data_IF_201708928137
#
_entry.id   IF_201708928137
#
_cell.length_a   1.000
_cell.length_b   1.000
_cell.length_c   1.000
_cell.angle_alpha   90.00
_cell.angle_beta   90.00
_cell.angle_gamma   90.00
#
_symmetry.space_group_name_H-M   'P 1'
#
loop_
_entity.id
_entity.type
_entity.pdbx_description
1 polymer ?
#
# COMPACT_ATOMS: atom_id res chain seq x y z
N UNK A 1 -33.76 41.06 -45.81
CA UNK A 1 -33.61 40.80 -44.85
C UNK A 1 -33.66 41.60 -43.73
N UNK A 2 -34.66 41.23 -42.79
CA UNK A 2 -35.24 42.35 -41.40
C UNK A 2 -34.06 42.01 -40.37
N UNK A 3 -33.90 43.48 -40.23
CA UNK A 3 -32.87 43.59 -39.31
C UNK A 3 -33.28 43.62 -38.12
N UNK A 4 -32.96 43.39 -36.98
CA UNK A 4 -33.96 43.58 -35.50
C UNK A 4 -34.08 44.87 -35.47
N UNK A 5 -35.07 45.35 -34.62
CA UNK A 5 -35.56 46.47 -34.29
C UNK A 5 -34.98 47.04 -32.56
N UNK A 6 -34.58 45.85 -31.90
CA UNK A 6 -33.81 46.16 -30.69
C UNK A 6 -32.22 44.96 -30.65
N UNK A 7 -31.40 46.00 -30.73
CA UNK A 7 -30.38 45.41 -29.89
C UNK A 7 -29.97 45.10 -28.62
N UNK A 8 -30.28 43.91 -27.95
CA UNK A 8 -30.10 43.33 -26.56
C UNK A 8 -28.51 43.75 -26.13
N UNK A 9 -28.48 43.83 -25.17
CA UNK A 9 -27.11 44.01 -23.94
C UNK A 9 -27.02 43.11 -23.81
N UNK A 10 -25.05 42.69 -24.46
CA UNK A 10 -24.46 40.89 -24.37
C UNK A 10 -24.32 40.80 -22.82
N UNK A 11 -24.73 39.64 -22.92
CA UNK A 11 -24.62 38.86 -21.57
C UNK A 11 -22.85 39.36 -21.19
N UNK A 12 -22.81 39.18 -19.56
CA UNK A 12 -21.46 39.45 -18.95
C UNK A 12 -21.27 38.07 -18.99
N UNK A 13 -21.32 37.18 -19.69
CA UNK A 13 -20.64 36.08 -19.84
C UNK A 13 -20.29 35.48 -21.37
N UNK A 14 -20.50 36.25 -22.01
CA UNK A 14 -20.29 36.36 -23.81
C UNK A 14 -18.90 36.13 -23.88
N UNK A 15 -18.25 34.98 -24.07
CA UNK A 15 -16.99 34.90 -24.81
C UNK A 15 -16.59 36.21 -25.39
N UNK A 16 -17.09 36.59 -26.28
CA UNK A 16 -16.60 38.11 -26.81
C UNK A 16 -16.74 39.14 -26.11
N UNK A 17 -17.20 39.42 -25.06
CA UNK A 17 -17.06 40.29 -23.90
C UNK A 17 -15.97 39.89 -23.61
N UNK A 18 -15.73 39.18 -22.91
CA UNK A 18 -14.69 38.48 -22.36
C UNK A 18 -13.05 38.34 -22.82
N UNK A 19 -13.02 38.27 -24.14
CA UNK A 19 -12.09 38.46 -24.98
C UNK A 19 -10.81 40.11 -24.38
N UNK A 20 -10.02 39.63 -23.95
CA UNK A 20 -9.30 41.14 -23.62
C UNK A 20 -8.85 42.09 -24.52
N UNK A 21 -9.57 43.03 -24.53
CA UNK A 21 -9.19 44.47 -25.72
C UNK A 21 -7.84 44.19 -26.06
N UNK A 22 -7.63 43.97 -27.02
CA UNK A 22 -5.95 44.39 -27.58
C UNK A 22 -5.46 46.04 -27.03
N UNK A 23 -4.26 45.62 -26.33
CA UNK A 23 -3.32 46.61 -25.68
C UNK A 23 -3.37 48.06 -26.72
N UNK A 24 -3.40 48.09 -28.02
CA UNK A 24 -3.24 49.13 -28.91
C UNK A 24 -3.77 49.10 -29.63
N UNK A 25 -5.67 49.53 -29.63
CA UNK A 25 -6.25 49.95 -31.22
C UNK A 25 -5.63 51.40 -31.41
N UNK A 26 -6.35 51.24 -32.70
CA UNK A 26 -6.01 52.57 -33.66
C UNK A 26 -6.82 53.55 -33.11
N UNK A 27 -6.56 55.32 -32.70
CA UNK A 27 -7.73 55.88 -32.37
C UNK A 27 -8.96 55.99 -33.03
N UNK A 28 -9.94 55.96 -32.21
CA UNK A 28 -11.48 55.83 -32.52
C UNK A 28 -11.70 56.91 -33.65
N UNK A 29 -12.26 56.76 -34.85
CA UNK A 29 -13.01 57.53 -35.75
C UNK A 29 -14.40 58.68 -35.35
N UNK A 30 -14.59 58.59 -33.73
CA UNK A 30 -15.55 58.85 -33.56
C UNK A 30 -15.77 60.05 -33.54
N UNK A 31 -14.48 61.11 -33.12
CA UNK A 31 -14.18 62.33 -32.84
C UNK A 31 -14.75 62.81 -34.10
N UNK A 32 -14.15 62.41 -35.47
CA UNK A 32 -13.81 62.66 -36.56
C UNK A 32 -15.61 62.94 -37.34
N UNK A 33 -16.52 62.25 -36.58
CA UNK A 33 -17.84 62.33 -37.06
C UNK A 33 -19.03 63.72 -36.79
N UNK A 34 -18.63 64.01 -35.70
CA UNK A 34 -19.18 65.03 -35.57
C UNK A 34 -18.91 66.49 -36.63
N UNK A 35 -17.77 66.84 -36.88
CA UNK A 35 -17.32 67.90 -37.71
C UNK A 35 -17.93 67.10 -39.05
N UNK A 36 -17.91 66.04 -40.13
CA UNK A 36 -18.46 65.93 -40.92
C UNK A 36 -19.79 66.12 -40.45
N UNK A 37 -20.92 65.29 -39.66
CA UNK A 37 -22.32 65.67 -39.82
C UNK A 37 -22.82 66.92 -39.48
N UNK A 38 -22.11 68.19 -38.61
CA UNK A 38 -21.94 69.65 -38.75
C UNK A 38 -21.98 70.24 -40.52
N UNK A 39 -20.66 69.47 -41.38
CA UNK A 39 -20.45 69.68 -42.79
C UNK A 39 -21.39 69.26 -43.49
N UNK A 40 -22.15 68.31 -42.89
CA UNK A 40 -23.52 67.45 -44.05
C UNK A 40 -24.35 68.47 -43.73
N UNK A 41 -24.53 68.30 -42.90
CA UNK A 41 -26.04 69.64 -42.14
C UNK A 41 -26.24 70.71 -43.07
N UNK A 42 -24.74 71.63 -43.28
CA UNK A 42 -24.00 72.49 -43.26
C UNK A 42 -24.65 72.46 -44.95
N UNK A 43 -24.76 71.66 -45.84
CA UNK A 43 -25.16 71.51 -47.01
C UNK A 43 -26.52 70.88 -47.38
N UNK A 44 -27.49 70.16 -46.27
CA UNK A 44 -28.34 69.79 -46.35
C UNK A 44 -29.77 70.98 -46.20
N UNK A 45 -29.45 71.86 -45.28
CA UNK A 45 -29.90 73.01 -45.10
C UNK A 45 -30.18 74.46 -46.27
N UNK A 46 -31.43 74.15 -46.64
CA UNK A 46 -31.57 75.39 -48.15
C UNK A 46 -31.74 76.44 -47.79
N UNK A 47 -31.19 77.02 -46.35
CA UNK A 47 -32.04 78.69 -45.85
C UNK A 47 -31.26 79.92 -44.99
N UNK A 48 -29.74 79.58 -45.28
CA UNK A 48 -28.80 80.25 -45.14
C UNK A 48 -27.48 81.12 -46.42
N UNK A 49 -28.29 81.56 -47.35
CA UNK A 49 -27.85 82.37 -48.49
C UNK A 49 -27.35 83.56 -48.45
N UNK A 50 -26.94 83.25 -47.48
CA UNK A 50 -26.89 85.32 -47.20
C UNK A 50 -25.73 85.36 -45.74
N UNK A 51 -24.97 84.29 -45.14
CA UNK A 51 -24.12 84.62 -44.13
C UNK A 51 -22.51 84.13 -44.49
N UNK A 52 -21.43 85.41 -45.27
CA UNK A 52 -20.13 85.23 -45.56
C UNK A 52 -19.25 84.39 -44.67
N UNK A 53 -19.99 83.99 -43.43
CA UNK A 53 -18.96 83.31 -43.06
C UNK A 53 -18.96 81.83 -42.76
N UNK A 54 -20.03 81.11 -43.79
CA UNK A 54 -20.55 79.93 -43.42
C UNK A 54 -19.96 79.09 -45.12
N UNK A 55 -18.62 78.83 -44.83
CA UNK A 55 -17.96 78.67 -46.41
C UNK A 55 -18.53 76.82 -46.40
N UNK A 56 -19.39 76.79 -47.33
CA UNK A 56 -19.61 75.07 -47.54
C UNK A 56 -18.54 74.72 -48.25
N UNK A 57 -18.17 73.50 -47.71
CA UNK A 57 -17.19 72.37 -48.28
C UNK A 57 -17.83 71.71 -49.43
N UNK A 58 -16.41 71.92 -50.43
CA UNK A 58 -16.94 71.24 -52.44
C UNK A 58 -17.07 70.02 -51.64
N UNK A 59 -18.40 69.27 -52.21
CA UNK A 59 -18.59 68.23 -52.55
C UNK A 59 -17.22 67.13 -52.59
N UNK A 60 -16.24 67.22 -53.19
CA UNK A 60 -15.36 66.08 -53.27
C UNK A 60 -14.89 66.00 -51.86
N UNK A 61 -14.50 66.68 -51.04
CA UNK A 61 -14.03 66.70 -50.17
C UNK A 61 -14.79 65.83 -48.82
N UNK A 62 -16.29 66.21 -49.01
CA UNK A 62 -16.40 65.86 -48.12
C UNK A 62 -16.96 64.36 -48.08
N UNK A 63 -16.83 64.18 -49.59
CA UNK A 63 -16.95 62.52 -50.11
C UNK A 63 -15.76 61.79 -49.79
N UNK A 64 -14.51 63.01 -49.84
CA UNK A 64 -13.06 62.48 -49.40
C UNK A 64 -12.99 62.04 -47.54
N UNK A 65 -13.58 63.02 -46.83
CA UNK A 65 -13.98 62.87 -45.65
C UNK A 65 -14.53 61.73 -45.54
N UNK A 66 -15.30 61.26 -45.89
CA UNK A 66 -16.27 59.84 -45.99
C UNK A 66 -15.60 59.12 -46.06
N UNK A 67 -15.03 58.78 -46.68
CA UNK A 67 -13.62 57.58 -47.37
C UNK A 67 -12.69 57.50 -46.60
N UNK A 68 -12.32 58.20 -46.06
CA UNK A 68 -10.98 58.50 -44.28
C UNK A 68 -11.67 58.09 -43.21
N UNK A 69 -12.67 58.38 -42.89
CA UNK A 69 -13.75 57.76 -42.10
C UNK A 69 -13.69 56.25 -41.94
N UNK A 70 -14.27 56.17 -43.12
CA UNK A 70 -14.52 54.72 -43.70
C UNK A 70 -13.64 54.23 -43.57
N UNK A 71 -12.17 54.27 -43.96
CA UNK A 71 -11.02 53.30 -44.24
C UNK A 71 -10.62 53.19 -42.44
N UNK A 72 -10.65 54.35 -41.55
CA UNK A 72 -10.12 54.00 -40.14
C UNK A 72 -10.84 53.42 -39.57
N UNK A 73 -12.19 52.99 -39.79
CA UNK A 73 -13.33 52.35 -39.27
C UNK A 73 -12.83 51.11 -39.85
N UNK A 74 -12.77 50.43 -41.08
CA UNK A 74 -11.88 48.92 -41.22
C UNK A 74 -10.82 48.97 -40.70
N UNK A 75 -10.20 49.85 -40.74
CA UNK A 75 -8.42 49.67 -39.93
C UNK A 75 -9.00 49.12 -38.43
N UNK A 76 -9.21 49.68 -37.72
CA UNK A 76 -9.56 49.66 -36.12
C UNK A 76 -10.36 48.30 -36.24
N UNK A 77 -11.40 47.99 -37.39
CA UNK A 77 -12.30 46.77 -37.24
C UNK A 77 -11.37 45.32 -37.12
N UNK A 78 -10.33 45.75 -38.19
CA UNK A 78 -9.02 44.71 -38.88
C UNK A 78 -8.23 44.37 -37.43
N UNK A 79 -8.02 45.39 -37.22
CA UNK A 79 -6.91 45.58 -36.02
C UNK A 79 -7.58 44.70 -34.66
N UNK A 80 -9.12 45.14 -34.13
CA UNK A 80 -9.75 44.82 -33.41
C UNK A 80 -10.08 42.93 -33.63
N UNK A 81 -10.04 42.53 -34.74
CA UNK A 81 -9.87 41.26 -35.26
C UNK A 81 -8.83 40.71 -34.61
N UNK A 82 -7.74 41.17 -35.43
CA UNK A 82 -6.37 40.50 -34.76
C UNK A 82 -6.03 40.28 -33.25
N UNK A 83 -6.43 41.55 -32.83
CA UNK A 83 -6.09 41.66 -31.24
C UNK A 83 -6.47 40.38 -30.80
N UNK A 84 -8.15 40.81 -31.27
CA UNK A 84 -9.42 39.15 -30.21
C UNK A 84 -8.32 37.63 -30.89
N UNK A 85 -7.84 37.34 -31.80
CA UNK A 85 -7.66 36.73 -32.45
C UNK A 85 -6.35 35.77 -31.59
N UNK A 86 -5.18 36.96 -31.41
CA UNK A 86 -4.27 36.52 -30.21
C UNK A 86 -4.45 36.23 -29.49
N UNK A 87 -5.57 37.27 -28.53
CA UNK A 87 -5.83 37.04 -27.20
C UNK A 87 -6.43 35.81 -27.11
N UNK A 88 -7.43 35.05 -27.92
CA UNK A 88 -8.21 33.98 -28.40
C UNK A 88 -6.69 32.60 -27.95
N UNK A 89 -5.64 33.06 -28.71
CA UNK A 89 -4.69 32.02 -29.06
C UNK A 89 -4.17 32.07 -27.80
N UNK A 90 -3.76 33.09 -26.82
CA UNK A 90 -3.06 33.05 -25.57
C UNK A 90 -3.78 32.63 -24.25
N UNK A 91 -5.22 32.83 -24.79
CA UNK A 91 -5.87 31.88 -23.81
C UNK A 91 -6.25 30.42 -23.80
N UNK A 92 -6.50 30.10 -24.85
CA UNK A 92 -5.56 28.80 -25.38
C UNK A 92 -4.79 27.67 -25.08
N UNK A 93 -3.82 28.79 -25.14
CA UNK A 93 -2.39 28.45 -24.64
C UNK A 93 -2.14 28.47 -22.97
N UNK A 94 -3.04 29.42 -22.34
CA UNK A 94 -2.93 29.15 -20.82
C UNK A 94 -3.70 28.13 -20.45
N UNK A 95 -5.11 27.59 -20.80
CA UNK A 95 -5.45 26.40 -20.56
C UNK A 95 -5.26 24.87 -20.85
N UNK A 96 -4.41 25.27 -22.12
CA UNK A 96 -3.36 23.98 -22.38
C UNK A 96 -2.67 23.29 -21.11
N UNK A 97 -1.86 24.75 -20.30
CA UNK A 97 -0.74 24.44 -18.99
C UNK A 97 -1.73 24.43 -17.65
N UNK A 98 -2.88 24.89 -17.90
CA UNK A 98 -3.79 24.28 -16.68
C UNK A 98 -4.41 23.03 -16.78
N UNK A 99 -4.40 22.62 -18.07
CA UNK A 99 -4.83 21.00 -17.82
C UNK A 99 -3.47 20.52 -17.41
N UNK A 100 -2.24 20.74 -17.72
CA UNK A 100 -1.19 20.13 -17.69
C UNK A 100 -1.27 19.90 -16.14
N UNK A 101 -1.29 20.92 -15.23
CA UNK A 101 -1.18 20.78 -14.08
C UNK A 101 -2.19 20.46 -13.25
N UNK A 102 -3.34 20.14 -13.84
CA UNK A 102 -4.75 19.37 -13.14
C UNK A 102 -4.48 17.99 -13.49
N UNK A 103 -3.55 17.36 -14.62
CA UNK A 103 -3.16 15.98 -14.73
C UNK A 103 -2.23 15.68 -13.61
N UNK A 104 -1.30 16.33 -13.39
CA UNK A 104 0.29 16.05 -12.68
C UNK A 104 -0.79 16.40 -11.33
N UNK A 105 -1.75 17.53 -10.74
CA UNK A 105 -1.95 16.91 -9.44
C UNK A 105 -3.07 15.74 -9.29
N UNK A 106 -3.76 15.16 -10.08
CA UNK A 106 -4.50 14.28 -9.63
C UNK A 106 -3.59 13.10 -10.10
N UNK A 107 -2.49 13.15 -10.77
CA UNK A 107 -1.49 12.31 -10.63
C UNK A 107 -0.82 11.95 -9.40
N UNK A 108 -0.72 13.01 -8.81
CA UNK A 108 -0.09 13.03 -7.33
C UNK A 108 -0.70 12.84 -6.07
N UNK A 109 -1.87 13.03 -5.96
CA UNK A 109 -3.06 12.35 -5.76
C UNK A 109 -3.10 10.55 -5.19
N UNK A 110 -3.44 10.15 -6.99
CA UNK A 110 -3.54 9.20 -7.19
C UNK A 110 -2.46 8.48 -6.00
N UNK A 111 -0.95 8.32 -6.47
CA UNK A 111 0.13 8.45 -5.76
C UNK A 111 0.06 8.70 -3.91
N UNK A 112 0.07 9.74 -3.57
CA UNK A 112 -0.46 9.43 -2.45
C UNK A 112 -1.80 8.78 -1.93
N UNK A 113 -2.85 8.68 -2.41
CA UNK A 113 -3.56 7.66 -1.87
C UNK A 113 -3.13 5.58 -1.73
N UNK A 114 -2.26 6.06 -2.74
CA UNK A 114 -1.62 4.34 -3.20
C UNK A 114 -0.51 4.50 -1.85
N UNK A 115 0.26 5.36 -1.78
CA UNK A 115 1.30 5.19 -0.34
C UNK A 115 0.65 5.00 0.98
N UNK A 116 -0.54 5.91 1.26
CA UNK A 116 -1.67 5.60 2.60
C UNK A 116 -2.15 4.01 2.73
N UNK A 117 -2.63 3.43 1.61
CA UNK A 117 -2.58 2.37 1.17
C UNK A 117 -1.69 1.39 1.91
N UNK A 118 -0.37 1.95 2.37
CA UNK A 118 0.85 1.32 2.82
C UNK A 118 0.05 0.63 4.40
N UNK A 119 -0.20 -0.66 4.71
CA UNK A 119 -0.53 -1.30 5.56
C UNK A 119 0.94 -2.01 5.82
N UNK A 120 1.44 -1.31 6.86
CA UNK A 120 3.01 -2.30 7.86
C UNK A 120 2.62 -3.76 7.86
N UNK A 121 3.02 -4.92 7.34
CA UNK A 121 3.14 -6.46 7.87
C UNK A 121 2.82 -6.44 9.35
N UNK A 122 3.88 -5.68 9.98
CA UNK A 122 4.01 -5.61 11.50
C UNK A 122 2.28 -5.74 12.50
N UNK A 123 1.49 -4.90 11.32
CA UNK A 123 0.09 -4.51 12.27
C UNK A 123 -0.67 -5.75 12.27
N UNK A 124 -0.38 -6.56 11.54
CA UNK A 124 -1.01 -8.18 11.68
C UNK A 124 -0.37 -9.20 12.45
N UNK A 125 0.92 -9.07 13.24
CA UNK A 125 1.42 -9.99 14.13
C UNK A 125 0.97 -9.90 15.35
N UNK A 126 1.12 -10.70 16.12
CA UNK A 126 0.56 -11.18 17.68
C UNK A 126 1.72 -10.74 18.17
N UNK A 127 2.26 -8.83 18.21
CA UNK A 127 2.91 -9.05 19.34
C UNK A 127 2.85 -8.31 21.26
N UNK A 128 3.31 -8.98 21.95
CA UNK A 128 2.92 -8.76 23.54
C UNK A 128 2.56 -7.00 23.63
N UNK A 129 1.44 -7.00 24.44
CA UNK A 129 1.05 -5.39 24.67
C UNK A 129 2.20 -4.56 24.86
N UNK A 130 2.58 -3.07 24.76
CA UNK A 130 3.91 -2.64 25.30
C UNK A 130 4.40 -2.15 26.73
N UNK A 131 3.20 -2.34 27.43
CA UNK A 131 3.51 -2.18 28.66
C UNK A 131 4.29 -4.19 29.09
N UNK A 132 3.82 -4.69 28.32
CA UNK A 132 4.02 -6.01 28.78
C UNK A 132 5.46 -6.05 28.57
N UNK A 133 6.14 -5.51 27.37
CA UNK A 133 7.37 -5.33 26.50
C UNK A 133 8.30 -4.97 27.85
N UNK A 134 7.71 -3.59 28.01
CA UNK A 134 8.43 -2.84 28.91
C UNK A 134 8.90 -3.63 30.07
N UNK A 135 7.92 -4.12 30.46
CA UNK A 135 8.11 -4.50 31.98
C UNK A 135 9.24 -5.94 31.60
N UNK A 136 9.12 -6.89 30.64
CA UNK A 136 9.97 -7.94 30.19
C UNK A 136 11.02 -8.12 29.47
N UNK A 137 11.11 -6.59 28.96
CA UNK A 137 12.77 -6.35 27.75
C UNK A 137 14.00 -6.68 28.66
N UNK A 138 15.34 -6.97 28.21
CA UNK A 138 16.01 -6.78 28.96
C UNK A 138 16.45 -4.69 28.88
N UNK A 139 17.00 -4.65 30.03
CA UNK A 139 18.00 -3.62 30.40
C UNK A 139 18.51 -3.00 29.48
N UNK A 140 19.45 -3.76 28.77
CA UNK A 140 20.06 -3.12 27.28
C UNK A 140 19.53 -2.57 26.40
N UNK A 141 17.93 -2.78 26.29
CA UNK A 141 17.36 -2.94 25.26
C UNK A 141 16.59 -1.67 25.74
N UNK A 142 15.74 -1.26 27.17
CA UNK A 142 15.52 -0.28 27.46
C UNK A 142 16.29 0.59 27.72
N UNK A 143 17.60 0.78 27.62
CA UNK A 143 18.76 1.71 27.74
C UNK A 143 18.91 2.33 26.25
N UNK A 144 18.60 1.43 25.17
CA UNK A 144 18.92 2.23 23.72
C UNK A 144 17.62 2.87 23.25
N UNK A 145 16.56 2.96 23.92
CA UNK A 145 15.52 3.40 23.56
C UNK A 145 15.67 4.75 23.53
N UNK A 146 15.03 5.86 22.49
CA UNK A 146 15.43 7.32 22.91
C UNK A 146 14.55 8.00 23.94
N UNK A 147 14.60 9.24 24.30
CA UNK A 147 13.78 9.83 25.52
C UNK A 147 11.93 9.76 24.82
N UNK A 148 11.41 9.74 26.27
CA UNK A 148 9.86 9.66 25.49
C UNK A 148 9.31 10.73 25.20
N UNK A 149 9.96 11.99 25.11
CA UNK A 149 9.37 13.35 24.28
C UNK A 149 9.99 13.30 22.73
N UNK A 150 10.71 12.65 22.72
CA UNK A 150 11.16 12.58 21.08
C UNK A 150 10.14 12.11 20.00
N UNK A 151 10.04 12.48 18.82
CA UNK A 151 9.32 12.45 18.00
C UNK A 151 9.19 11.08 17.23
N UNK A 152 10.23 10.56 17.36
CA UNK A 152 10.90 9.15 17.10
C UNK A 152 10.89 8.20 17.97
N UNK A 153 10.13 8.26 19.63
CA UNK A 153 10.15 7.05 20.41
C UNK A 153 9.22 6.29 20.17
N UNK A 154 7.84 6.31 19.65
CA UNK A 154 6.76 5.44 19.17
C UNK A 154 7.67 4.56 18.46
N UNK A 155 8.02 4.86 16.94
CA UNK A 155 9.01 3.72 16.03
C UNK A 155 9.53 3.45 16.22
N UNK A 156 10.48 3.90 17.60
CA UNK A 156 11.82 2.94 18.27
C UNK A 156 11.73 1.82 19.15
N UNK A 157 9.91 2.21 20.24
CA UNK A 157 9.47 1.17 20.74
C UNK A 157 9.12 -0.05 19.99
N UNK A 158 7.98 0.17 18.71
CA UNK A 158 8.07 -0.37 17.84
C UNK A 158 8.91 -1.40 17.14
N UNK A 159 10.22 -1.00 16.59
CA UNK A 159 11.19 -1.85 16.07
C UNK A 159 12.09 -2.51 17.25
N UNK A 160 12.27 -1.78 18.84
CA UNK A 160 12.66 -2.75 19.89
C UNK A 160 12.05 -4.03 20.27
N UNK A 161 10.59 -3.25 20.14
CA UNK A 161 9.24 -4.76 20.54
C UNK A 161 9.74 -6.16 19.42
N UNK A 162 9.79 -5.89 18.00
CA UNK A 162 9.72 -6.54 17.09
C UNK A 162 11.05 -7.45 17.20
N UNK A 163 12.06 -6.75 17.12
CA UNK A 163 13.67 -7.05 17.65
C UNK A 163 13.84 -7.98 18.89
N UNK A 164 13.26 -7.90 20.04
CA UNK A 164 12.70 -8.81 21.06
C UNK A 164 12.37 -10.24 20.96
N UNK A 165 10.82 -9.57 19.95
CA UNK A 165 9.86 -11.48 19.12
C UNK A 165 11.14 -11.90 18.56
N UNK A 166 11.90 -11.65 17.63
CA UNK A 166 12.84 -12.00 16.84
C UNK A 166 13.61 -12.71 17.37
N UNK A 167 14.57 -11.94 18.27
CA UNK A 167 15.38 -12.47 19.94
C UNK A 167 14.32 -13.90 20.37
N UNK A 168 13.63 -13.95 20.32
CA UNK A 168 12.85 -14.99 21.39
C UNK A 168 12.10 -15.68 20.46
N UNK A 169 12.41 -15.86 19.34
CA UNK A 169 11.92 -16.57 18.20
C UNK A 169 12.96 -17.52 18.18
N UNK A 170 14.12 -16.61 17.99
CA UNK A 170 15.22 -17.72 17.40
C UNK A 170 15.99 -18.40 18.31
N UNK A 171 15.63 -17.89 19.56
CA UNK A 171 16.23 -18.84 20.58
C UNK A 171 15.21 -19.89 21.12
N UNK A 172 13.67 -20.17 20.84
CA UNK A 172 12.58 -20.94 20.98
C UNK A 172 13.01 -21.84 19.65
N UNK A 173 13.13 -21.46 18.56
CA UNK A 173 13.55 -22.52 17.85
C UNK A 173 15.10 -23.55 17.99
N UNK A 174 16.07 -22.66 18.38
CA UNK A 174 17.29 -23.31 19.14
C UNK A 174 16.93 -24.36 19.96
N UNK A 175 16.15 -24.08 21.44
CA UNK A 175 15.68 -24.87 22.20
C UNK A 175 14.67 -25.77 21.13
N UNK A 176 13.94 -25.91 20.39
CA UNK A 176 13.27 -27.16 19.69
C UNK A 176 14.65 -27.85 18.86
N UNK A 177 15.61 -27.34 17.89
CA UNK A 177 16.42 -28.24 17.30
C UNK A 177 17.19 -28.99 18.32
N UNK A 178 17.66 -28.26 19.71
CA UNK A 178 18.12 -29.31 20.57
C UNK A 178 17.25 -30.69 21.47
N UNK A 179 16.11 -29.80 21.43
CA UNK A 179 15.60 -30.92 21.67
C UNK A 179 15.02 -31.91 21.05
N UNK A 180 14.74 -31.79 19.45
CA UNK A 180 14.25 -32.52 18.65
C UNK A 180 15.74 -34.04 18.46
N UNK A 181 17.11 -33.08 18.66
CA UNK A 181 18.56 -33.91 18.69
C UNK A 181 18.50 -34.43 19.64
N UNK A 182 17.58 -34.40 20.64
CA UNK A 182 17.91 -35.31 21.94
C UNK A 182 17.01 -36.25 21.49
N UNK A 183 15.78 -36.32 21.44
CA UNK A 183 14.75 -37.38 21.05
C UNK A 183 14.95 -38.12 20.29
N UNK A 184 15.30 -37.99 18.34
CA UNK A 184 16.21 -38.49 18.06
C UNK A 184 17.72 -39.38 18.45
N UNK A 185 18.00 -38.78 19.11
CA UNK A 185 19.20 -39.59 20.47
C UNK A 185 18.84 -40.81 21.15
N UNK A 186 17.35 -40.02 22.17
CA UNK A 186 16.69 -41.29 23.06
C UNK A 186 16.26 -42.58 22.27
N UNK A 187 15.51 -42.11 21.27
CA UNK A 187 14.98 -42.83 19.91
C UNK A 187 15.88 -44.13 19.54
N UNK A 188 17.42 -43.91 18.91
CA UNK A 188 18.38 -44.31 18.68
C UNK A 188 18.68 -45.24 19.60
N UNK A 189 19.05 -44.89 21.17
CA UNK A 189 19.15 -45.63 22.42
C UNK A 189 18.29 -46.45 22.44
N UNK A 190 17.19 -46.26 22.24
CA UNK A 190 15.90 -47.08 22.78
C UNK A 190 15.92 -48.42 22.10
N UNK A 191 16.01 -47.82 20.44
CA UNK A 191 16.28 -49.19 19.40
C UNK A 191 17.50 -50.32 19.88
N UNK A 192 18.49 -49.16 20.09
CA UNK A 192 19.92 -50.42 20.54
C UNK A 192 19.45 -51.34 21.36
N UNK A 193 19.05 -50.47 23.12
CA UNK A 193 18.44 -51.34 24.30
C UNK A 193 18.10 -52.61 23.67
N UNK A 194 16.66 -52.26 22.70
CA UNK A 194 15.39 -53.18 22.48
C UNK A 194 16.47 -54.42 21.77
N UNK A 195 17.13 -53.87 20.91
CA UNK A 195 17.96 -54.85 20.02
C UNK A 195 19.02 -56.37 20.83
N UNK A 196 19.67 -55.37 21.94
CA UNK A 196 20.14 -55.91 22.93
C UNK A 196 19.76 -56.97 23.65
N UNK A 197 18.82 -56.24 24.23
CA UNK A 197 17.60 -57.14 25.13
C UNK A 197 17.06 -58.11 24.03
N UNK A 198 16.27 -58.56 23.05
CA UNK A 198 15.65 -59.02 22.24
C UNK A 198 16.78 -60.34 22.15
N UNK A 199 18.47 -59.93 22.20
CA UNK A 199 19.68 -60.85 22.12
C UNK A 199 19.84 -61.72 22.93
N UNK A 200 19.42 -60.84 24.33
CA UNK A 200 19.56 -61.35 25.82
C UNK A 200 18.36 -62.65 26.11
N UNK A 201 17.23 -62.12 25.86
CA UNK A 201 16.15 -63.09 25.53
C UNK A 201 16.54 -64.38 24.73
N UNK A 202 17.31 -64.34 23.78
CA UNK A 202 17.69 -65.78 22.80
C UNK A 202 18.51 -66.09 23.55
N UNK A 203 19.59 -65.64 24.19
CA UNK A 203 20.63 -66.38 24.87
C UNK A 203 20.16 -66.74 26.51
N UNK A 204 19.24 -66.27 27.00
CA UNK A 204 18.73 -67.03 28.44
C UNK A 204 17.61 -68.00 27.70
N UNK A 205 16.99 -68.01 26.46
CA UNK A 205 15.68 -69.37 26.03
C UNK A 205 16.83 -70.40 25.82
N UNK A 206 18.49 -70.27 24.96
CA UNK A 206 19.34 -71.36 24.58
C UNK A 206 19.67 -71.94 25.94
N UNK A 207 20.21 -70.79 27.04
CA UNK A 207 20.68 -71.56 28.39
C UNK A 207 19.65 -72.17 29.42
N UNK A 208 18.52 -71.92 29.19
CA UNK A 208 16.98 -72.43 29.31
C UNK A 208 17.12 -73.59 28.97
N UNK A 209 17.47 -73.90 27.58
CA UNK A 209 17.09 -75.20 27.03
C UNK A 209 18.61 -76.22 27.47
N UNK A 210 19.58 -75.74 27.63
CA UNK A 210 20.99 -76.43 27.75
C UNK A 210 20.71 -76.87 29.15
N UNK A 211 20.72 -76.28 30.14
CA UNK A 211 20.34 -76.74 31.91
C UNK A 211 19.21 -77.37 31.88
N UNK A 212 18.32 -77.36 31.25
CA UNK A 212 17.37 -78.61 31.03
C UNK A 212 17.73 -79.62 30.42
N UNK A 213 18.74 -79.79 29.36
CA UNK A 213 19.19 -81.29 28.98
C UNK A 213 20.36 -81.60 29.93
N UNK A 214 21.27 -80.97 30.56
CA UNK A 214 22.10 -81.02 32.03
C UNK A 214 21.67 -81.61 33.15
N UNK A 215 20.28 -81.06 33.22
CA UNK A 215 19.60 -81.52 34.43
C UNK A 215 18.97 -82.94 34.20
N UNK A 216 18.26 -83.11 33.04
CA UNK A 216 17.86 -84.15 32.14
C UNK A 216 19.25 -85.27 32.37
N UNK A 217 20.52 -85.31 31.22
CA UNK A 217 21.40 -86.09 31.64
C UNK A 217 21.70 -86.59 33.07
N UNK A 218 21.84 -85.26 33.67
CA UNK A 218 22.30 -85.63 35.46
C UNK A 218 21.09 -86.40 36.22
N UNK A 219 19.81 -86.32 36.11
CA UNK A 219 19.10 -87.24 35.77
C UNK A 219 19.15 -88.43 35.96
N UNK A 220 19.67 -88.88 34.34
CA UNK A 220 19.81 -90.00 33.98
C UNK A 220 21.20 -90.81 34.38
N UNK A 221 22.24 -90.02 34.90
CA UNK A 221 23.33 -90.33 35.37
C UNK A 221 23.35 -90.82 36.87
N UNK A 222 22.06 -89.83 37.45
CA UNK A 222 22.19 -90.32 38.93
C UNK A 222 20.64 -91.51 38.94
N UNK A 223 19.89 -92.05 37.76
CA UNK A 223 18.92 -92.84 38.10
C UNK A 223 20.20 -94.50 37.60
N UNK A 224 21.33 -94.23 36.50
CA UNK A 224 22.15 -95.25 36.67
C UNK A 224 23.28 -95.51 37.64
N UNK A 225 23.91 -94.40 38.69
CA UNK A 225 24.31 -94.37 39.70
C UNK A 225 23.15 -95.37 40.74
N UNK A 226 21.66 -95.10 40.64
CA UNK A 226 20.88 -95.75 41.61
C UNK A 226 20.93 -97.47 41.23
N UNK A 227 21.11 -97.90 40.27
CA UNK A 227 21.17 -99.34 39.93
C UNK A 227 21.92 -99.66 40.23
N UNK A 228 23.20 -99.46 41.50
CA UNK A 228 23.83 -100.77 42.13
C UNK A 228 23.14 -100.35 43.49
N UNK A 229 22.41 -99.75 43.89
CA UNK A 229 21.92 -99.90 45.17
C UNK A 229 20.71 -100.71 45.27
N UNK A 230 20.62 -102.25 46.10
CA UNK A 230 19.89 -102.91 47.07
C UNK A 230 18.61 -102.55 47.42
N UNK A 231 17.26 -102.80 46.96
CA UNK A 231 16.29 -103.03 48.14
C UNK A 231 15.97 -102.65 49.42
N UNK A 232 14.87 -102.14 49.77
CA UNK A 232 13.55 -102.71 50.62
C UNK A 232 12.47 -102.11 50.62
N UNK A 233 11.11 -102.54 50.78
CA UNK A 233 10.45 -102.78 51.10
C UNK A 233 9.58 -101.37 51.42
N UNK A 234 8.30 -100.85 50.76
CA UNK A 234 6.98 -100.78 51.02
C UNK A 234 6.68 -100.63 52.63
N UNK A 235 5.60 -100.13 52.94
CA UNK A 235 3.93 -99.17 52.12
C UNK A 235 3.57 -97.89 52.76
N UNK A 236 2.54 -97.52 51.65
CA UNK A 236 1.67 -96.34 52.20
C UNK A 236 0.84 -96.01 53.06
N UNK A 237 0.20 -94.80 53.75
CA UNK A 237 -0.64 -95.08 53.00
C UNK A 237 -1.23 -92.95 53.06
N UNK A 238 -1.90 -92.72 52.02
CA UNK A 238 -2.82 -91.25 51.55
C UNK A 238 -3.74 -90.65 52.90
N UNK A 239 -4.73 -89.70 52.95
CA UNK A 239 -4.78 -88.16 51.92
C UNK A 239 -4.72 -87.16 52.72
N UNK A 240 -4.62 -85.83 51.78
CA UNK A 240 -5.89 -84.59 52.41
C UNK A 240 -5.14 -83.62 53.27
N UNK A 241 -5.60 -82.36 53.09
CA UNK A 241 -6.29 -81.92 51.74
C UNK A 241 -6.19 -80.37 51.72
N UNK A 242 -6.78 -79.75 50.79
CA UNK A 242 -6.38 -78.65 50.14
C UNK A 242 -6.55 -77.47 50.55
N UNK A 243 -6.10 -76.43 50.13
CA UNK A 243 -5.96 -74.99 50.50
C UNK A 243 -5.03 -73.68 49.70
N UNK A 244 -5.60 -73.14 48.38
CA UNK A 244 -5.28 -71.85 47.88
C UNK A 244 -4.72 -70.96 48.17
N UNK A 245 -3.94 -69.46 47.51
CA UNK A 245 -3.00 -68.78 47.19
C UNK A 245 -3.15 -67.28 48.02
N UNK A 246 -2.12 -67.25 48.12
CA UNK A 246 -2.36 -65.42 48.68
C UNK A 246 -1.56 -65.01 47.89
N UNK A 247 -2.25 -63.71 46.82
CA UNK A 247 -1.70 -62.56 46.81
C UNK A 247 -1.36 -61.62 47.57
N UNK A 248 -0.13 -61.12 47.27
CA UNK A 248 0.48 -59.65 47.90
C UNK A 248 1.15 -59.30 46.75
N UNK A 249 0.59 -58.13 45.77
CA UNK A 249 1.31 -56.63 45.79
C UNK A 249 2.46 -56.40 45.45
#
# INVERSE_FOLDING_TARGET
MVLPSVISEPSPIDPLVLLPLPNTLPSSPISDLDPLLSALEAHLSPSSTNDPNVTKLPIPVLTALMRQITRRSQVLLNAARVGAAEAREELDGVDGDLRGVEYERERVKEEIDRCMEYAPAYEELDLPDIESFLASADESVLSSLPPKDDEGYEHAVTIARLENELNEITKREAHLAQLTKDRDALIRAKKEIKIKFDAVDVHLTGFGRSANAVAAKLKDVAEIAGSTAVASSTPAPSPAPAMAPSLSS
#
